data_IF_346617153748
#
_entry.id   IF_346617153748
#
_cell.length_a   1.000
_cell.length_b   1.000
_cell.length_c   1.000
_cell.angle_alpha   90.00
_cell.angle_beta   90.00
_cell.angle_gamma   90.00
#
_symmetry.space_group_name_H-M   'P 1'
#
loop_
_entity.id
_entity.type
_entity.pdbx_description
1 polymer ?
#
# COMPACT_ATOMS: atom_id res chain seq x y z
N UNK A 1 6.99 -0.01 -6.85
CA UNK A 1 6.35 0.72 -5.53
C UNK A 1 6.02 -0.09 -5.11
N UNK A 2 5.83 -0.50 -3.91
CA UNK A 2 5.37 -1.67 -2.88
C UNK A 2 5.27 -1.23 -1.85
N UNK A 3 4.37 -1.32 -0.99
CA UNK A 3 3.95 -0.68 0.75
C UNK A 3 4.01 -2.38 1.30
N UNK A 4 3.91 -2.10 2.85
CA UNK A 4 4.16 -2.95 3.81
C UNK A 4 2.74 -3.05 4.22
N UNK A 5 2.18 -4.40 3.98
CA UNK A 5 0.98 -4.58 4.54
C UNK A 5 0.70 -4.21 5.84
N UNK A 6 -0.61 -4.19 6.72
CA UNK A 6 -0.54 -3.63 8.26
C UNK A 6 -0.59 -5.15 8.73
N UNK A 7 -0.56 -5.09 10.33
CA UNK A 7 -0.23 -6.54 11.22
C UNK A 7 -1.77 -7.35 10.67
N UNK A 8 -2.94 -6.91 10.64
CA UNK A 8 -4.13 -8.10 10.29
C UNK A 8 -4.20 -8.48 8.65
N UNK A 9 -4.05 -7.69 7.54
CA UNK A 9 -3.65 -7.73 6.64
C UNK A 9 -2.80 -9.06 5.90
N UNK A 10 -1.47 -9.17 7.01
CA UNK A 10 -0.31 -9.84 6.98
C UNK A 10 -1.25 -11.36 7.44
N UNK A 11 -1.73 -11.34 8.50
CA UNK A 11 -2.08 -12.30 9.31
C UNK A 11 -3.27 -12.92 8.02
N UNK A 12 -3.94 -12.45 7.72
CA UNK A 12 -5.62 -12.80 6.87
C UNK A 12 -4.75 -13.16 5.44
N UNK A 13 -3.54 -12.14 4.75
CA UNK A 13 -2.90 -13.07 3.30
C UNK A 13 -1.38 -13.66 3.91
N UNK A 14 -1.02 -13.83 5.13
CA UNK A 14 0.48 -14.31 4.92
C UNK A 14 1.89 -13.78 3.80
N UNK A 15 1.56 -12.58 4.15
CA UNK A 15 2.13 -11.52 2.73
C UNK A 15 2.66 -10.26 3.52
N UNK A 16 4.09 -10.15 3.52
CA UNK A 16 4.66 -9.09 3.89
C UNK A 16 4.81 -7.75 3.42
N UNK A 17 4.50 -7.76 1.79
CA UNK A 17 4.19 -6.55 1.17
C UNK A 17 3.04 -6.72 -0.14
N UNK A 18 2.71 -5.64 -0.64
CA UNK A 18 1.95 -5.54 -2.03
C UNK A 18 2.23 -4.60 -2.72
N UNK A 19 2.37 -4.26 -4.38
CA UNK A 19 2.44 -3.30 -4.74
C UNK A 19 0.61 -2.44 -5.16
N UNK A 20 0.88 -1.02 -4.25
CA UNK A 20 0.03 0.20 -4.55
C UNK A 20 -0.65 0.09 -5.42
N UNK A 21 -1.81 0.42 -5.76
CA UNK A 21 -2.81 0.55 -6.81
C UNK A 21 -3.57 2.06 -6.01
N UNK A 22 -4.53 2.44 -6.28
CA UNK A 22 -5.59 3.35 -6.43
C UNK A 22 -6.75 2.66 -5.71
N UNK A 23 -7.29 3.25 -5.12
CA UNK A 23 -8.34 3.06 -4.11
C UNK A 23 -8.00 2.22 -2.94
N UNK A 24 -6.97 1.94 -2.78
CA UNK A 24 -5.75 1.34 -1.79
C UNK A 24 -5.68 2.04 -0.17
N UNK A 25 -6.25 1.60 0.74
CA UNK A 25 -6.21 3.09 2.16
C UNK A 25 -5.25 2.57 2.41
N UNK A 26 -4.31 3.71 2.85
CA UNK A 26 -3.26 3.76 2.98
C UNK A 26 -2.58 4.68 4.47
N UNK A 27 -2.47 3.99 5.98
CA UNK A 27 -1.75 4.90 6.91
C UNK A 27 -0.13 5.77 6.70
N UNK A 28 0.16 6.72 6.60
CA UNK A 28 1.67 7.28 7.16
C UNK A 28 2.14 6.80 7.87
N UNK A 29 3.33 5.69 8.25
CA UNK A 29 4.20 5.65 9.41
C UNK A 29 5.32 6.62 9.28
N UNK A 30 5.78 7.41 8.66
CA UNK A 30 7.01 8.12 8.55
C UNK A 30 7.03 9.39 7.76
N UNK A 31 7.80 10.53 8.15
CA UNK A 31 7.42 11.81 8.29
C UNK A 31 6.32 12.47 8.29
N UNK A 32 6.19 14.06 7.70
CA UNK A 32 5.45 14.97 8.60
C UNK A 32 4.28 15.04 8.83
N UNK A 33 3.87 14.12 7.86
CA UNK A 33 2.29 13.43 7.99
C UNK A 33 1.73 12.27 8.49
N UNK A 34 2.85 11.34 9.23
CA UNK A 34 2.84 10.09 9.97
C UNK A 34 1.22 9.98 11.11
N UNK A 35 0.39 9.24 10.86
CA UNK A 35 -0.80 8.88 11.44
C UNK A 35 -1.92 9.59 10.66
N UNK A 36 -1.77 9.96 9.29
CA UNK A 36 -2.59 10.38 8.65
C UNK A 36 -3.78 9.00 7.96
N UNK A 37 -4.47 8.44 7.32
CA UNK A 37 -4.58 7.91 6.95
C UNK A 37 -5.94 8.26 6.03
N UNK A 38 -6.11 7.95 4.85
CA UNK A 38 -6.39 8.16 3.24
C UNK A 38 -6.81 6.94 2.53
N UNK A 39 -7.55 7.35 1.16
CA UNK A 39 -7.26 6.50 0.32
C UNK A 39 -6.16 7.37 -1.10
N UNK A 40 -6.02 6.00 -1.62
CA UNK A 40 -4.65 6.45 -3.13
C UNK A 40 -5.08 7.21 -3.72
N UNK A 41 -5.29 8.24 -4.53
CA UNK A 41 -5.94 9.09 -5.61
C UNK A 41 -5.22 8.54 -6.79
N UNK A 42 -4.16 8.76 -6.62
CA UNK A 42 -3.17 8.49 -7.85
C UNK A 42 -1.62 7.94 -7.51
N UNK A 43 -1.31 6.99 -8.31
CA UNK A 43 -0.08 6.06 -7.89
C UNK A 43 1.18 6.99 -9.47
N UNK A 44 1.67 7.80 -9.15
CA UNK A 44 2.85 8.64 -10.22
C UNK A 44 3.84 8.20 -10.17
N UNK A 45 4.20 7.34 -11.27
CA UNK A 45 5.30 6.11 -11.24
C UNK A 45 6.47 7.08 -12.10
N UNK A 46 6.08 8.10 -12.66
CA UNK A 46 7.28 9.03 -13.14
C UNK A 46 8.07 9.49 -12.21
N UNK A 47 7.66 10.01 -11.44
CA UNK A 47 7.83 10.75 -10.12
C UNK A 47 7.95 9.65 -8.74
N UNK A 48 7.76 8.36 -9.18
CA UNK A 48 7.97 7.30 -7.62
C UNK A 48 7.13 7.72 -6.49
N UNK A 49 6.26 8.73 -6.50
CA UNK A 49 5.41 8.97 -5.28
C UNK A 49 4.14 8.33 -5.66
N UNK A 50 2.98 8.21 -4.30
CA UNK A 50 1.58 8.29 -4.57
C UNK A 50 1.17 9.68 -4.05
N UNK A 51 -0.01 9.87 -4.35
CA UNK A 51 -0.72 10.91 -4.01
C UNK A 51 -2.09 10.31 -3.05
N UNK A 52 -2.61 10.74 -1.55
CA UNK A 52 -2.59 10.25 -0.40
C UNK A 52 -4.37 11.13 -0.14
N UNK A 53 -5.30 11.05 -0.25
CA UNK A 53 -6.37 12.12 0.41
C UNK A 53 -5.99 12.53 1.26
N UNK A 54 -6.66 13.69 1.29
CA UNK A 54 -6.38 14.57 2.81
C UNK A 54 -5.02 14.74 2.82
N UNK A 55 -4.29 14.71 2.44
CA UNK A 55 -2.79 14.67 2.27
C UNK A 55 -2.21 15.45 1.34
N UNK A 56 -2.79 17.18 1.98
CA UNK A 56 -2.37 18.37 0.74
C UNK A 56 -2.10 19.16 1.40
N UNK A 57 -1.13 20.58 0.82
CA UNK A 57 -0.94 21.85 1.22
C UNK A 57 -1.78 22.83 0.66
N UNK A 58 -2.02 23.75 1.63
CA UNK A 58 -2.47 25.19 0.58
C UNK A 58 -1.45 25.81 -0.21
N UNK A 59 -1.58 26.62 -0.81
CA UNK A 59 -1.02 27.31 -1.26
C UNK A 59 -1.65 28.54 -1.42
N UNK A 60 -0.80 29.66 -1.05
CA UNK A 60 -1.00 31.47 -0.68
C UNK A 60 -2.14 32.00 -1.69
N UNK A 61 -2.78 31.51 -3.08
CA UNK A 61 -3.88 31.37 -3.48
C UNK A 61 -4.80 30.99 -3.61
N UNK A 62 -4.78 30.29 -2.31
CA UNK A 62 -6.18 29.56 -1.57
C UNK A 62 -6.35 28.31 -2.08
N UNK A 63 -5.38 27.39 -2.99
CA UNK A 63 -5.69 26.08 -3.58
C UNK A 63 -4.84 24.83 -3.30
N UNK A 64 -5.62 23.73 -3.20
CA UNK A 64 -4.76 22.98 -1.94
C UNK A 64 -4.12 21.83 -3.07
N UNK A 65 -2.58 21.51 -3.01
CA UNK A 65 -2.02 20.58 -3.92
C UNK A 65 -1.50 19.47 -3.40
N UNK A 66 -1.85 18.61 -3.87
CA UNK A 66 -1.58 17.09 -3.19
C UNK A 66 -0.34 16.45 -3.11
N UNK A 67 0.33 16.15 -1.95
CA UNK A 67 1.61 16.30 -1.59
C UNK A 67 1.73 14.64 -2.08
N UNK A 68 3.16 14.81 -2.24
CA UNK A 68 4.01 13.33 -2.69
C UNK A 68 4.39 12.61 -1.58
N UNK A 69 4.07 11.42 -1.26
CA UNK A 69 4.35 10.66 -0.32
C UNK A 69 5.33 9.36 -1.23
N UNK A 70 5.86 9.28 -0.62
CA UNK A 70 7.03 7.45 -0.94
C UNK A 70 6.26 6.37 -0.16
N UNK A 71 5.89 5.44 -1.24
CA UNK A 71 4.88 4.23 -0.43
C UNK A 71 6.09 3.50 -0.07
N UNK A 72 7.58 3.40 0.40
CA UNK A 72 8.28 3.07 2.09
C UNK A 72 7.93 3.43 2.65
N UNK A 73 7.30 4.78 2.85
CA UNK A 73 6.68 5.68 3.85
C UNK A 73 5.27 5.29 4.22
N UNK A 74 4.31 4.28 3.69
CA UNK A 74 3.06 3.99 4.14
C UNK A 74 2.97 2.62 4.39
N UNK A 75 1.79 2.51 4.81
CA UNK A 75 1.27 0.87 5.20
C UNK A 75 0.16 0.86 4.42
N UNK A 76 -0.15 -0.30 3.67
CA UNK A 76 -1.92 -0.99 3.76
C UNK A 76 -2.73 -1.05 4.64
N UNK A 77 -3.73 -0.29 4.85
CA UNK A 77 -4.84 -0.59 5.43
C UNK A 77 -5.99 -1.48 4.79
N UNK A 78 -6.11 -1.09 3.84
CA UNK A 78 -7.69 -1.65 3.25
C UNK A 78 -7.02 -1.77 1.49
N UNK A 79 -7.44 -3.19 1.27
CA UNK A 79 -6.96 -3.40 0.22
C UNK A 79 -7.90 -3.29 -1.33
N UNK A 80 -7.67 -2.85 -2.56
CA UNK A 80 -8.75 -2.95 -3.28
C UNK A 80 -8.84 -4.06 -3.76
N UNK A 81 -9.80 -5.41 -3.80
CA UNK A 81 -9.85 -6.63 -4.33
C UNK A 81 -9.96 -6.66 -5.49
N UNK A 82 -9.29 -7.45 -6.50
CA UNK A 82 -9.55 -7.45 -7.96
C UNK A 82 -8.81 -9.06 -8.36
N UNK A 83 -9.52 -9.30 -9.44
CA UNK A 83 -9.10 -11.43 -9.45
C UNK A 83 -7.44 -11.12 -9.51
N UNK A 84 -7.00 -10.35 -10.86
CA UNK A 84 -5.53 -10.65 -10.41
C UNK A 84 -4.95 -10.28 -9.01
N UNK A 85 -5.51 -9.48 -8.33
CA UNK A 85 -4.88 -8.93 -6.86
C UNK A 85 -5.15 -10.32 -6.03
N UNK A 86 -5.93 -10.87 -6.08
CA UNK A 86 -6.22 -12.38 -5.45
C UNK A 86 -5.24 -13.11 -5.64
N UNK A 87 -5.14 -13.55 -6.98
CA UNK A 87 -4.09 -14.01 -7.47
C UNK A 87 -2.62 -14.04 -7.23
N UNK A 88 -2.01 -12.28 -7.43
CA UNK A 88 -1.19 -12.21 -6.70
C UNK A 88 -0.23 -12.17 -5.14
N UNK A 89 -1.77 -12.27 -4.35
CA UNK A 89 -2.34 -12.62 -2.73
C UNK A 89 -1.94 -14.01 -3.09
N UNK A 90 -2.28 -15.16 -3.40
CA UNK A 90 -2.41 -16.37 -3.55
C UNK A 90 -0.48 -17.26 -3.87
N UNK A 91 -0.16 -16.46 -5.02
CA UNK A 91 1.34 -16.46 -4.92
C UNK A 91 1.91 -16.17 -4.14
N UNK A 92 1.61 -15.32 -3.61
CA UNK A 92 2.92 -14.58 -2.24
C UNK A 92 2.64 -15.15 -1.12
N UNK A 93 1.52 -16.06 -0.74
CA UNK A 93 1.16 -16.71 0.50
C UNK A 93 2.34 -17.65 0.90
N UNK A 94 3.21 -17.49 1.64
CA UNK A 94 4.06 -18.19 2.29
C UNK A 94 3.82 -19.47 2.86
N UNK A 95 2.66 -19.47 3.41
CA UNK A 95 1.76 -21.16 3.89
C UNK A 95 2.06 -21.79 2.80
N UNK A 96 1.90 -21.33 1.77
CA UNK A 96 1.43 -22.34 0.64
C UNK A 96 3.18 -22.88 0.30
N UNK A 97 3.78 -21.91 0.20
CA UNK A 97 5.17 -21.99 -0.31
C UNK A 97 5.82 -23.27 0.71
N UNK A 98 5.87 -22.85 1.98
CA UNK A 98 5.97 -23.95 3.21
C UNK A 98 5.85 -25.15 2.74
N UNK A 99 4.14 -25.67 2.88
CA UNK A 99 4.03 -26.71 2.46
C UNK A 99 4.40 -27.38 1.11
N UNK A 100 4.67 -26.94 0.07
CA UNK A 100 5.01 -27.08 -1.09
C UNK A 100 6.45 -27.59 -1.03
N UNK A 101 7.31 -27.22 0.05
CA UNK A 101 8.57 -27.10 0.11
C UNK A 101 9.15 -28.42 0.98
N UNK A 102 8.15 -28.90 1.81
CA UNK A 102 8.20 -29.77 3.19
C UNK A 102 7.64 -31.24 2.07
N UNK A 103 6.93 -31.04 0.69
CA UNK A 103 6.84 -32.28 -0.15
C UNK A 103 7.53 -33.02 -0.68
N UNK A 104 8.64 -31.75 -0.99
CA UNK A 104 10.09 -32.12 -1.68
C UNK A 104 11.10 -33.04 -1.20
N UNK A 105 11.38 -32.97 0.18
CA UNK A 105 12.06 -33.66 0.53
C UNK A 105 11.49 -34.85 1.20
#
# INVERSE_FOLDING_TARGET
>A
MSSPLSKELRGKYNTRSLPIRKEDEVRIVRGKYKGREGKVTQVYRKKWVIHVDRVQRDKSNGASVPIGVHPSKVVIVNIKLDKDRRTILERKDRKKTQDDVEMVD
#
